data_IF_555205524215
#
_entry.id   IF_555205524215
#
_cell.length_a   1.000
_cell.length_b   1.000
_cell.length_c   1.000
_cell.angle_alpha   90.00
_cell.angle_beta   90.00
_cell.angle_gamma   90.00
#
_symmetry.space_group_name_H-M   'P 1'
#
loop_
_entity.id
_entity.type
_entity.pdbx_description
1 polymer ?
#
# COMPACT_ATOMS: atom_id res chain seq x y z
N UNK A 1 -29.51 -90.70 43.14
CA UNK A 1 -28.50 -90.10 43.88
C UNK A 1 -28.33 -88.68 43.78
N UNK A 2 -28.29 -87.72 45.25
CA UNK A 2 -27.74 -86.52 45.09
C UNK A 2 -27.39 -85.71 44.17
N UNK A 3 -27.93 -84.34 44.56
CA UNK A 3 -28.19 -83.06 45.58
C UNK A 3 -28.75 -81.73 45.20
N UNK A 4 -29.83 -81.24 45.32
CA UNK A 4 -29.76 -80.13 46.30
C UNK A 4 -29.00 -79.02 46.40
N UNK A 5 -29.85 -77.79 45.96
CA UNK A 5 -29.52 -76.58 46.15
C UNK A 5 -28.88 -75.64 45.04
N UNK A 6 -28.96 -74.50 45.29
CA UNK A 6 -30.22 -73.41 45.75
C UNK A 6 -29.40 -72.03 45.32
N UNK A 7 -30.61 -70.90 45.15
CA UNK A 7 -30.15 -69.26 45.27
C UNK A 7 -29.10 -68.82 44.56
N UNK A 8 -29.30 -67.49 44.09
CA UNK A 8 -29.62 -66.34 44.41
C UNK A 8 -29.02 -65.22 43.30
N UNK A 9 -29.78 -64.52 43.29
CA UNK A 9 -29.97 -63.12 42.64
C UNK A 9 -28.20 -62.25 42.95
N UNK A 10 -28.18 -61.12 41.99
CA UNK A 10 -27.83 -60.12 41.57
C UNK A 10 -26.62 -59.51 40.71
N UNK A 11 -27.15 -58.47 40.06
CA UNK A 11 -26.53 -57.28 39.62
C UNK A 11 -25.20 -56.95 39.81
N UNK A 12 -24.48 -56.49 38.69
CA UNK A 12 -23.37 -55.04 39.07
C UNK A 12 -22.47 -55.75 37.66
N UNK A 13 -21.65 -55.15 36.98
CA UNK A 13 -21.76 -52.99 37.13
C UNK A 13 -21.07 -52.92 35.66
N UNK A 14 -21.27 -51.56 35.01
CA UNK A 14 -20.23 -51.12 34.40
C UNK A 14 -18.81 -51.35 34.20
N UNK A 15 -19.14 -51.78 32.75
CA UNK A 15 -18.24 -51.23 31.32
C UNK A 15 -18.05 -50.03 31.39
N UNK A 16 -18.52 -49.17 32.44
CA UNK A 16 -18.61 -47.75 32.30
C UNK A 16 -17.53 -47.00 33.41
N UNK A 17 -16.45 -47.84 33.33
CA UNK A 17 -15.45 -47.29 33.76
C UNK A 17 -14.14 -47.69 33.49
N UNK A 18 -13.22 -47.30 32.04
CA UNK A 18 -12.56 -46.63 31.97
C UNK A 18 -12.38 -45.45 31.66
N UNK A 19 -11.77 -44.73 32.86
CA UNK A 19 -11.84 -43.12 32.84
C UNK A 19 -10.56 -42.88 32.29
N UNK A 20 -9.89 -43.70 31.40
CA UNK A 20 -8.45 -43.26 30.95
C UNK A 20 -8.37 -42.46 29.62
N UNK A 21 -9.75 -42.81 28.53
CA UNK A 21 -9.71 -43.07 27.33
C UNK A 21 -10.70 -41.79 27.37
N UNK A 22 -11.69 -41.24 28.01
CA UNK A 22 -12.73 -40.04 27.86
C UNK A 22 -11.73 -38.39 28.28
N UNK A 23 -10.82 -38.80 29.03
CA UNK A 23 -10.21 -37.19 29.30
C UNK A 23 -9.00 -36.72 28.23
N UNK A 24 -8.80 -37.72 27.90
CA UNK A 24 -7.03 -37.31 26.72
C UNK A 24 -8.07 -37.30 25.42
N UNK A 25 -9.03 -37.53 24.67
CA UNK A 25 -9.76 -37.45 23.56
C UNK A 25 -10.38 -35.73 23.95
N UNK A 26 -10.60 -35.33 24.64
CA UNK A 26 -11.51 -33.98 25.06
C UNK A 26 -10.20 -32.80 25.05
N UNK A 27 -9.20 -33.13 26.18
CA UNK A 27 -8.01 -32.55 25.87
C UNK A 27 -7.13 -32.44 24.38
N UNK A 28 -6.73 -33.42 23.50
CA UNK A 28 -6.54 -32.95 21.93
C UNK A 28 -7.15 -32.52 21.04
N UNK A 29 -8.70 -32.49 21.50
CA UNK A 29 -9.64 -32.02 20.65
C UNK A 29 -9.86 -30.44 20.87
N UNK A 30 -9.55 -30.37 22.27
CA UNK A 30 -9.17 -28.72 22.59
C UNK A 30 -7.88 -27.58 21.92
N UNK A 31 -7.29 -29.01 22.01
CA UNK A 31 -5.75 -28.30 22.04
C UNK A 31 -5.92 -27.94 20.13
N UNK A 32 -6.17 -29.26 19.65
CA UNK A 32 -6.90 -28.63 17.82
C UNK A 32 -7.24 -27.38 18.15
N UNK A 33 -8.33 -27.09 18.57
CA UNK A 33 -9.27 -26.09 18.02
C UNK A 33 -8.66 -24.47 18.64
N UNK A 34 -7.64 -24.98 19.31
CA UNK A 34 -6.69 -23.65 20.55
C UNK A 34 -5.64 -23.16 18.95
N UNK A 35 -5.41 -24.24 18.46
CA UNK A 35 -4.05 -24.08 17.33
C UNK A 35 -5.00 -23.71 16.11
N UNK A 36 -5.99 -24.03 15.65
CA UNK A 36 -7.07 -23.83 14.86
C UNK A 36 -7.12 -21.98 15.00
N UNK A 37 -7.75 -21.85 15.47
CA UNK A 37 -7.82 -20.50 16.31
C UNK A 37 -6.74 -19.66 16.62
N UNK A 38 -5.85 -19.55 16.68
CA UNK A 38 -4.54 -19.24 17.00
C UNK A 38 -4.00 -18.73 15.45
N UNK A 39 -3.82 -20.32 14.48
CA UNK A 39 -3.58 -20.03 12.86
C UNK A 39 -4.48 -18.87 12.28
N UNK A 40 -5.67 -19.02 12.61
CA UNK A 40 -6.75 -18.38 12.22
C UNK A 40 -6.50 -16.78 12.54
N UNK A 41 -6.27 -16.50 13.93
CA UNK A 41 -6.39 -14.94 14.08
C UNK A 41 -4.61 -14.56 13.54
N UNK A 42 -3.71 -15.42 12.93
CA UNK A 42 -2.41 -15.23 12.26
C UNK A 42 -3.08 -14.57 10.93
N UNK A 43 -3.35 -15.38 10.13
CA UNK A 43 -3.56 -15.31 9.16
C UNK A 43 -4.42 -14.55 8.63
N UNK A 44 -5.18 -13.70 9.48
CA UNK A 44 -6.26 -12.78 9.42
C UNK A 44 -5.66 -11.36 9.61
N UNK A 45 -4.72 -11.26 10.57
CA UNK A 45 -3.46 -10.28 11.06
C UNK A 45 -2.57 -9.87 9.79
N UNK A 46 -1.89 -11.16 9.61
CA UNK A 46 -1.08 -10.92 8.28
C UNK A 46 -2.16 -10.32 6.90
N UNK A 47 -3.06 -10.61 7.00
CA UNK A 47 -4.28 -10.53 5.40
C UNK A 47 -4.29 -8.83 5.87
N UNK A 48 -4.72 -8.74 7.11
CA UNK A 48 -5.21 -6.94 7.17
C UNK A 48 -3.60 -6.05 7.04
N UNK A 49 -2.41 -6.76 7.15
CA UNK A 49 -1.28 -6.06 7.08
C UNK A 49 -1.30 -5.99 5.18
N UNK A 50 -1.19 -7.03 4.54
CA UNK A 50 -1.13 -6.66 3.08
C UNK A 50 -2.29 -5.71 2.51
N UNK A 51 -3.39 -5.83 3.12
CA UNK A 51 -4.78 -4.70 2.72
C UNK A 51 -3.86 -3.60 3.08
N UNK A 52 -3.06 -2.99 3.78
CA UNK A 52 -2.74 -2.01 4.55
C UNK A 52 -1.61 -1.28 3.67
N UNK A 53 -0.75 -2.18 3.04
CA UNK A 53 0.30 -1.97 2.05
C UNK A 53 -0.32 -1.38 0.41
N UNK A 54 -1.18 -2.35 0.29
CA UNK A 54 -1.95 -2.43 -1.12
C UNK A 54 -1.96 -0.89 -0.85
N UNK A 55 -3.23 -0.33 0.49
CA UNK A 55 -3.96 0.43 0.01
C UNK A 55 -3.32 1.94 0.59
N UNK A 56 -1.95 1.62 1.05
CA UNK A 56 -0.97 2.60 1.26
C UNK A 56 -0.27 2.52 -0.42
N UNK A 57 0.38 1.72 -1.17
CA UNK A 57 0.27 1.78 -2.84
C UNK A 57 -0.46 2.99 -3.41
N UNK A 58 -2.11 2.32 -3.24
CA UNK A 58 -3.10 3.25 -3.85
C UNK A 58 -3.33 4.42 -3.73
N UNK A 59 -2.82 5.09 -2.40
CA UNK A 59 -2.90 6.26 -1.76
C UNK A 59 -1.27 6.89 -2.86
N UNK A 60 -0.44 6.28 -2.63
CA UNK A 60 1.07 6.79 -3.24
C UNK A 60 0.48 7.26 -4.72
N UNK A 61 -0.15 6.01 -5.41
CA UNK A 61 -0.73 6.58 -6.89
C UNK A 61 -1.33 7.65 -6.98
N UNK A 62 -2.53 7.35 -5.49
CA UNK A 62 -3.40 9.11 -6.18
C UNK A 62 -2.87 9.99 -6.18
N UNK A 63 -1.72 10.01 -5.36
CA UNK A 63 -0.63 11.06 -5.24
C UNK A 63 0.00 11.56 -5.94
N UNK A 64 0.42 11.06 -6.99
CA UNK A 64 1.15 11.10 -8.02
C UNK A 64 0.61 11.34 -9.05
N UNK A 65 -0.55 11.47 -9.17
CA UNK A 65 -1.61 11.47 -10.33
C UNK A 65 -1.91 12.86 -10.00
N UNK A 66 -2.52 13.44 -8.79
CA UNK A 66 -2.14 14.54 -7.81
C UNK A 66 -1.72 15.95 -8.45
N UNK A 67 -0.09 14.92 -8.69
CA UNK A 67 1.01 16.12 -8.66
C UNK A 67 0.99 16.28 -10.33
N UNK A 68 0.73 15.39 -10.94
CA UNK A 68 0.31 15.06 -12.54
C UNK A 68 -0.39 16.33 -12.92
N UNK A 69 -1.63 15.81 -12.47
CA UNK A 69 -2.34 16.88 -12.75
C UNK A 69 -2.70 18.25 -12.46
N UNK A 70 -2.05 18.22 -11.28
CA UNK A 70 -1.80 20.29 -10.49
C UNK A 70 -0.48 20.80 -11.31
N UNK A 71 0.29 19.73 -11.91
CA UNK A 71 1.50 20.53 -12.63
C UNK A 71 0.56 20.57 -14.20
N UNK A 72 -0.15 19.88 -15.04
CA UNK A 72 -0.64 20.52 -15.94
C UNK A 72 -1.37 21.44 -15.97
N UNK A 73 -2.04 21.36 -15.29
CA UNK A 73 -2.82 22.90 -14.93
C UNK A 73 -1.92 24.24 -14.40
N UNK A 74 -0.66 24.11 -13.29
CA UNK A 74 -0.14 25.39 -13.43
C UNK A 74 1.01 25.66 -14.88
N UNK A 75 1.14 24.71 -15.91
CA UNK A 75 1.72 24.86 -16.52
C UNK A 75 0.83 25.35 -17.54
N UNK A 76 -0.24 25.29 -17.98
CA UNK A 76 -1.69 26.11 -18.83
C UNK A 76 -1.97 27.54 -18.38
N UNK A 77 -1.89 27.96 -16.62
CA UNK A 77 -2.05 28.94 -16.03
C UNK A 77 -0.51 30.04 -16.62
N UNK A 78 0.58 29.66 -16.08
CA UNK A 78 1.70 29.94 -16.81
C UNK A 78 1.79 30.28 -17.97
N UNK A 79 1.77 29.38 -18.80
CA UNK A 79 1.48 29.99 -20.04
C UNK A 79 0.71 31.00 -20.84
N UNK A 80 -0.69 30.67 -20.07
CA UNK A 80 -1.70 31.42 -20.46
C UNK A 80 -0.84 33.49 -19.85
N UNK A 81 -0.65 33.02 -18.33
CA UNK A 81 0.18 34.69 -18.15
C UNK A 81 0.75 34.59 -18.72
N UNK A 82 1.68 33.86 -19.15
CA UNK A 82 2.75 34.68 -20.28
C UNK A 82 2.11 35.23 -21.31
N UNK A 83 1.56 34.78 -21.93
CA UNK A 83 0.82 35.11 -23.41
C UNK A 83 0.33 36.42 -23.16
N UNK A 84 -0.35 36.81 -22.06
CA UNK A 84 -1.15 37.95 -21.63
C UNK A 84 -0.18 39.07 -21.30
N UNK A 85 0.80 38.91 -20.44
CA UNK A 85 2.35 39.80 -20.34
C UNK A 85 2.57 40.22 -21.81
N UNK A 86 2.93 39.02 -22.61
CA UNK A 86 4.02 39.04 -23.85
C UNK A 86 3.08 40.02 -24.97
N UNK A 87 1.49 40.27 -24.73
CA UNK A 87 0.56 41.12 -25.50
C UNK A 87 0.30 42.79 -24.64
N UNK A 88 1.41 42.83 -23.40
CA UNK A 88 0.90 43.71 -23.08
C UNK A 88 2.17 44.53 -23.15
N UNK A 89 2.10 46.22 -22.96
CA UNK A 89 2.14 47.50 -23.43
C UNK A 89 3.53 47.29 -21.91
N UNK A 90 3.71 46.58 -21.04
CA UNK A 90 4.78 47.02 -20.36
C UNK A 90 5.89 46.29 -20.89
N UNK A 91 5.81 45.34 -21.65
CA UNK A 91 6.99 44.76 -22.55
C UNK A 91 8.07 45.33 -23.23
N UNK A 92 7.64 46.95 -23.54
CA UNK A 92 8.27 47.61 -24.46
C UNK A 92 9.75 47.95 -24.35
N UNK A 93 10.02 47.81 -22.90
CA UNK A 93 11.44 47.70 -22.73
C UNK A 93 11.98 46.21 -22.84
N UNK A 94 13.48 46.47 -23.85
CA UNK A 94 14.36 45.06 -24.42
C UNK A 94 14.72 44.48 -22.80
N UNK A 95 15.30 44.74 -22.21
CA UNK A 95 16.12 44.32 -20.91
C UNK A 95 15.55 43.49 -20.34
N UNK A 96 13.92 43.90 -20.21
CA UNK A 96 12.67 43.51 -19.16
C UNK A 96 11.92 41.77 -20.18
N UNK A 97 12.12 42.11 -21.82
CA UNK A 97 11.14 41.00 -22.46
C UNK A 97 12.51 39.77 -22.38
N UNK A 98 13.69 39.97 -22.55
CA UNK A 98 15.32 39.32 -22.84
C UNK A 98 14.87 38.46 -21.57
N UNK A 99 15.31 39.13 -20.23
CA UNK A 99 15.08 38.81 -19.10
C UNK A 99 14.41 38.05 -18.43
N UNK A 100 13.26 38.58 -18.45
CA UNK A 100 12.08 37.92 -18.22
C UNK A 100 11.53 36.26 -18.88
N UNK A 101 12.05 35.91 -19.87
CA UNK A 101 11.97 34.65 -21.04
C UNK A 101 12.94 33.91 -20.25
N UNK A 102 13.91 34.45 -19.75
CA UNK A 102 14.98 33.77 -19.79
C UNK A 102 14.50 32.92 -18.04
N UNK A 103 14.21 33.90 -17.02
CA UNK A 103 13.40 33.79 -16.06
C UNK A 103 12.51 32.55 -15.73
N UNK A 104 11.65 33.35 -16.41
CA UNK A 104 10.37 32.24 -16.85
C UNK A 104 10.31 30.59 -17.30
N UNK A 105 12.01 30.19 -18.11
CA UNK A 105 11.84 29.32 -18.23
C UNK A 105 12.17 28.00 -16.81
N UNK A 106 12.60 28.62 -15.91
CA UNK A 106 12.88 27.84 -14.97
C UNK A 106 12.44 26.66 -13.83
N UNK A 107 10.57 27.84 -13.89
CA UNK A 107 9.84 27.29 -12.94
C UNK A 107 8.87 26.23 -13.94
N UNK A 108 8.95 26.06 -15.45
CA UNK A 108 9.04 25.13 -16.43
C UNK A 108 9.87 23.70 -16.07
N UNK A 109 11.09 23.91 -15.80
CA UNK A 109 12.29 22.97 -15.83
C UNK A 109 11.77 22.20 -14.68
N UNK A 110 11.47 22.86 -13.45
CA UNK A 110 11.19 22.50 -12.21
C UNK A 110 9.67 21.23 -12.10
N UNK A 111 8.43 21.70 -12.96
CA UNK A 111 7.34 21.65 -13.00
C UNK A 111 7.62 19.89 -13.99
N UNK A 112 8.38 20.26 -15.24
CA UNK A 112 8.32 19.30 -16.06
C UNK A 112 9.29 17.68 -15.22
N UNK A 113 10.19 17.95 -14.29
CA UNK A 113 11.02 17.42 -14.09
C UNK A 113 10.12 16.53 -12.27
N UNK A 114 8.89 17.24 -12.40
CA UNK A 114 8.12 16.49 -11.46
C UNK A 114 7.12 15.68 -12.01
N UNK A 115 6.93 16.35 -13.07
CA UNK A 115 5.90 15.16 -14.05
C UNK A 115 6.32 13.89 -14.23
N UNK A 116 7.96 13.99 -14.78
CA UNK A 116 8.65 12.60 -14.97
C UNK A 116 8.98 11.67 -13.77
N UNK A 117 9.29 12.30 -12.22
CA UNK A 117 9.21 11.96 -11.24
C UNK A 117 7.90 11.45 -10.86
N UNK A 118 6.88 11.96 -10.71
CA UNK A 118 5.31 11.30 -10.49
C UNK A 118 5.25 10.26 -11.76
N UNK A 119 5.70 10.06 -13.23
CA UNK A 119 5.39 9.23 -13.90
C UNK A 119 6.82 7.64 -13.30
N UNK A 120 7.75 8.27 -12.99
CA UNK A 120 8.15 6.76 -12.84
C UNK A 120 7.50 6.18 -11.20
N UNK A 121 7.01 7.27 -10.52
CA UNK A 121 6.26 6.89 -9.12
C UNK A 121 5.39 5.51 -9.50
N UNK A 122 4.57 6.10 -11.21
CA UNK A 122 3.25 5.29 -11.31
C UNK A 122 4.01 3.86 -12.22
N UNK A 123 5.30 3.69 -12.58
CA UNK A 123 5.88 2.87 -13.40
C UNK A 123 6.72 1.78 -12.40
N UNK A 124 6.28 1.40 -11.04
CA UNK A 124 6.99 0.47 -10.04
C UNK A 124 5.26 0.09 -10.01
N UNK A 125 5.32 -1.37 -10.57
CA UNK A 125 3.69 -2.24 -11.14
C UNK A 125 4.03 -3.45 -10.46
N UNK A 126 5.30 -3.83 -10.00
CA UNK A 126 5.32 -5.38 -10.21
C UNK A 126 5.22 -5.68 -8.32
N UNK A 127 3.60 -5.51 -7.89
CA UNK A 127 2.96 -5.58 -6.74
C UNK A 127 3.43 -7.31 -6.27
N UNK A 128 4.25 -7.95 -5.64
CA UNK A 128 3.72 -9.86 -5.69
C UNK A 128 2.62 -10.23 -5.43
N UNK A 129 1.73 -10.69 -5.66
CA UNK A 129 0.10 -11.24 -5.26
C UNK A 129 0.27 -12.68 -5.25
N UNK A 130 -0.68 -13.21 -4.84
CA UNK A 130 -0.94 -14.68 -5.06
C UNK A 130 -1.59 -15.23 -6.21
N UNK A 131 -1.44 -16.24 -6.83
CA UNK A 131 -1.72 -17.10 -7.92
C UNK A 131 -2.74 -17.95 -6.89
N UNK A 132 -4.07 -17.58 -7.07
CA UNK A 132 -5.51 -18.39 -6.30
C UNK A 132 -5.12 -19.59 -7.13
N UNK A 133 -5.12 -20.23 -8.24
CA UNK A 133 -5.73 -21.27 -8.50
C UNK A 133 -4.55 -22.37 -8.46
N UNK A 134 -3.45 -22.10 -8.61
CA UNK A 134 -1.76 -22.41 -8.06
C UNK A 134 -1.97 -22.84 -6.53
N UNK A 135 -2.70 -21.90 -5.80
CA UNK A 135 -2.48 -22.19 -4.31
C UNK A 135 -3.80 -23.43 -4.19
N UNK A 136 -4.99 -23.51 -4.90
CA UNK A 136 -6.41 -24.35 -5.11
C UNK A 136 -5.62 -25.78 -5.57
N UNK A 137 -4.28 -25.84 -6.07
CA UNK A 137 -4.23 -26.95 -6.76
C UNK A 137 -2.71 -27.57 -5.85
N UNK A 138 -1.87 -27.03 -5.72
CA UNK A 138 -1.05 -27.15 -4.17
C UNK A 138 -1.15 -28.02 -3.10
N UNK A 139 -2.65 -26.79 -2.36
CA UNK A 139 -3.12 -27.18 -0.99
C UNK A 139 -4.52 -27.64 -0.38
N UNK A 140 -5.32 -27.50 -1.62
CA UNK A 140 -6.41 -28.05 -1.58
C UNK A 140 -7.01 -29.28 -0.69
N UNK A 141 -5.94 -30.10 -0.65
CA UNK A 141 -6.13 -31.21 0.34
C UNK A 141 -5.83 -31.34 1.29
N UNK A 142 -4.48 -30.22 2.22
CA UNK A 142 -4.40 -29.93 3.46
C UNK A 142 -5.03 -29.34 4.36
N UNK A 143 -4.69 -29.90 5.13
CA UNK A 143 -5.07 -29.44 6.52
C UNK A 143 -5.16 -28.26 6.91
N UNK A 144 -6.73 -27.63 6.91
CA UNK A 144 -6.51 -26.25 7.37
C UNK A 144 -5.46 -25.27 7.52
N UNK A 145 -4.90 -26.01 9.01
CA UNK A 145 -3.53 -25.10 9.98
C UNK A 145 -2.38 -25.26 9.11
N UNK A 146 -1.92 -26.36 8.26
CA UNK A 146 -1.52 -26.13 6.92
C UNK A 146 -1.25 -24.89 6.38
N UNK A 147 -2.87 -24.75 5.70
CA UNK A 147 -2.84 -23.93 4.87
C UNK A 147 -2.63 -22.79 5.27
N UNK A 148 -3.22 -22.42 6.25
CA UNK A 148 -2.80 -20.92 6.61
C UNK A 148 -1.66 -20.73 7.41
N UNK A 149 -0.77 -21.41 7.40
CA UNK A 149 0.66 -21.14 7.93
C UNK A 149 1.07 -21.23 7.14
N UNK A 150 1.09 -21.22 5.88
CA UNK A 150 1.79 -21.59 4.58
C UNK A 150 1.41 -20.25 3.70
N UNK A 151 -0.05 -19.82 3.71
CA UNK A 151 -0.26 -18.41 3.39
C UNK A 151 -0.02 -17.44 4.28
N UNK A 152 0.35 -17.63 5.66
CA UNK A 152 0.30 -16.67 6.07
C UNK A 152 1.81 -16.33 6.10
N UNK A 153 2.91 -17.34 5.90
CA UNK A 153 4.47 -17.03 5.38
C UNK A 153 4.90 -16.73 4.27
N UNK A 154 3.68 -16.93 3.28
CA UNK A 154 4.21 -16.73 1.66
C UNK A 154 3.67 -15.07 2.10
N UNK A 155 2.71 -14.84 2.57
CA UNK A 155 2.23 -13.62 2.86
C UNK A 155 3.17 -12.57 3.42
N UNK A 156 3.62 -12.74 4.11
CA UNK A 156 4.52 -12.04 5.32
C UNK A 156 5.32 -11.76 4.18
N UNK A 157 6.35 -12.37 3.30
CA UNK A 157 7.55 -12.44 2.24
C UNK A 157 7.02 -11.45 1.50
N UNK A 158 5.88 -11.68 1.04
CA UNK A 158 4.91 -10.30 -0.09
C UNK A 158 5.20 -9.07 0.75
N UNK A 159 4.41 -9.10 1.72
CA UNK A 159 4.57 -7.92 2.72
C UNK A 159 5.84 -6.98 3.00
N UNK A 160 6.97 -7.25 2.91
CA UNK A 160 8.08 -7.40 3.06
C UNK A 160 8.78 -7.06 1.82
N UNK A 161 8.46 -7.49 0.78
CA UNK A 161 8.64 -7.24 -0.44
C UNK A 161 8.27 -5.89 -1.06
N UNK A 162 6.84 -5.84 -1.10
CA UNK A 162 5.52 -4.50 -1.43
C UNK A 162 6.11 -3.39 -0.59
N UNK A 163 6.39 -3.46 0.82
CA UNK A 163 6.80 -2.99 1.69
C UNK A 163 8.28 -1.90 1.19
N UNK A 164 9.28 -2.83 0.43
CA UNK A 164 10.66 -2.28 0.06
C UNK A 164 10.23 -1.15 -0.93
N UNK A 165 9.40 -2.11 -2.26
CA UNK A 165 8.94 -0.93 -3.53
C UNK A 165 8.15 -0.18 -2.79
N UNK A 166 6.89 0.42 -2.13
CA UNK A 166 6.21 1.28 -1.61
C UNK A 166 7.14 1.93 -0.86
N UNK A 167 8.34 2.18 -0.67
CA UNK A 167 8.85 2.88 0.18
C UNK A 167 10.44 3.85 -1.41
N UNK A 168 10.50 2.68 -2.18
CA UNK A 168 11.28 3.29 -3.41
C UNK A 168 10.02 4.52 -3.76
N UNK A 169 8.96 3.87 -4.52
CA UNK A 169 7.62 4.78 -4.78
C UNK A 169 7.54 6.29 -3.79
N UNK A 170 6.88 5.92 -3.06
CA UNK A 170 7.32 7.08 -1.54
C UNK A 170 8.38 8.49 -1.98
N UNK A 171 9.96 7.56 -2.29
CA UNK A 171 10.91 8.53 -2.62
C UNK A 171 10.60 9.23 -3.64
N UNK A 172 10.08 8.86 -4.82
CA UNK A 172 9.68 9.29 -6.25
C UNK A 172 8.81 10.24 -5.84
N UNK A 173 7.13 10.07 -5.51
CA UNK A 173 6.58 10.88 -5.18
C UNK A 173 7.11 12.27 -4.10
N UNK A 174 7.93 11.85 -3.21
CA UNK A 174 8.08 13.03 -2.46
C UNK A 174 8.97 13.46 -3.10
N UNK A 175 10.08 13.42 -4.12
CA UNK A 175 11.11 14.42 -4.83
C UNK A 175 10.22 14.99 -6.16
N UNK A 176 9.01 14.37 -6.22
CA UNK A 176 8.33 14.95 -7.16
C UNK A 176 7.59 16.06 -6.91
N UNK A 177 6.81 16.07 -4.99
CA UNK A 177 6.65 17.89 -4.74
C UNK A 177 7.09 18.34 -4.62
N UNK A 178 8.70 17.66 -3.68
CA UNK A 178 9.41 18.87 -3.75
C UNK A 178 9.86 19.80 -5.40
N UNK A 179 10.17 19.34 -5.95
CA UNK A 179 10.03 19.64 -7.43
C UNK A 179 8.87 20.63 -7.97
N UNK A 180 7.79 19.83 -7.56
CA UNK A 180 6.74 20.90 -7.79
C UNK A 180 6.54 22.36 -7.01
N UNK A 181 7.05 22.38 -5.69
CA UNK A 181 7.09 23.37 -4.86
C UNK A 181 8.02 24.75 -5.30
N UNK A 182 8.72 23.51 -6.17
CA UNK A 182 10.49 24.69 -6.17
C UNK A 182 9.87 25.59 -7.27
N UNK A 183 9.08 24.71 -8.62
CA UNK A 183 8.60 25.14 -9.57
C UNK A 183 7.52 26.38 -9.08
N UNK A 184 6.43 26.30 -8.06
CA UNK A 184 5.27 27.21 -7.45
C UNK A 184 6.79 28.69 -6.87
N UNK A 185 7.66 28.29 -6.47
CA UNK A 185 7.94 28.99 -5.55
C UNK A 185 8.92 29.85 -6.18
N UNK A 186 9.87 29.00 -7.38
CA UNK A 186 10.16 29.71 -8.51
C UNK A 186 9.51 31.02 -9.20
N UNK A 187 8.36 30.41 -9.75
CA UNK A 187 7.28 31.05 -10.34
C UNK A 187 6.96 32.51 -9.48
N UNK A 188 6.53 32.04 -8.42
CA UNK A 188 5.59 33.76 -7.10
C UNK A 188 6.85 34.61 -7.40
N UNK A 189 8.09 34.24 -6.89
CA UNK A 189 9.55 34.95 -7.11
C UNK A 189 10.01 35.43 -8.38
N UNK A 190 9.54 35.02 -9.62
CA UNK A 190 9.62 35.70 -10.54
C UNK A 190 8.87 36.69 -10.99
N UNK A 191 7.27 36.68 -10.50
CA UNK A 191 6.07 37.34 -10.48
C UNK A 191 6.31 38.12 -9.58
N UNK A 192 7.13 38.52 -8.70
CA UNK A 192 7.45 39.36 -7.20
C UNK A 192 8.23 40.58 -7.80
N UNK A 193 9.15 39.69 -8.56
CA UNK A 193 10.50 40.87 -9.15
C UNK A 193 9.97 41.32 -10.44
N UNK A 194 8.96 40.88 -11.30
CA UNK A 194 8.68 41.78 -11.92
C UNK A 194 7.64 42.86 -11.67
N UNK A 195 6.83 42.36 -10.66
CA UNK A 195 6.03 43.52 -10.18
C UNK A 195 6.76 44.69 -9.65
N UNK A 196 7.82 44.13 -8.83
CA UNK A 196 8.55 45.19 -8.20
C UNK A 196 9.28 46.46 -9.40
N UNK A 197 10.34 45.68 -10.56
CA UNK A 197 10.10 46.30 -11.54
C UNK A 197 9.16 47.44 -11.86
N UNK A 198 8.17 47.03 -12.34
CA UNK A 198 7.16 47.53 -12.83
C UNK A 198 6.63 48.48 -12.04
N UNK A 199 6.87 48.65 -10.48
CA UNK A 199 6.32 49.47 -9.93
C UNK A 199 7.51 50.79 -9.74
N UNK A 200 8.63 50.46 -9.77
CA UNK A 200 9.67 51.55 -9.67
C UNK A 200 9.65 52.51 -10.98
N UNK A 201 9.60 51.67 -11.94
CA UNK A 201 9.83 52.30 -13.35
C UNK A 201 8.40 53.11 -13.53
#
# INVERSE_FOLDING_TARGET
MTDKNNSTERTGENLKSLPFFSNTLDETDKNVLEIEKSAEILYNEIKRQDKLVMSSFDSLNNKANGIIVSCGTLITLITLAIIQLLNSKVMDTFFLMHTLVFFLFLPYVFLIISIVLSIKSYYIKDLKTFNAEKLLEEYYRNHKVKIMDILSSNLASYIEKNKEESKKQKKFVNHAMNCFLAGILSFAIIIFIILSVALLA
#
